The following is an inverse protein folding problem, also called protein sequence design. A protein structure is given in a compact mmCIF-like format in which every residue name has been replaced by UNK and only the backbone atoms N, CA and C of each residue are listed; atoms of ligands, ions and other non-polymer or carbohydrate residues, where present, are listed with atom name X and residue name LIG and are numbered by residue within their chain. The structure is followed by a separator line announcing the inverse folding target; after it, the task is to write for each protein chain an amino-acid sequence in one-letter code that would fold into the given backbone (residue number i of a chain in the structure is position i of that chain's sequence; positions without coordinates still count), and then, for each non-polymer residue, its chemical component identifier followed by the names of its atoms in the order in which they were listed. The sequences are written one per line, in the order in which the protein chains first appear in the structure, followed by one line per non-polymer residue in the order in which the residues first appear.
data_IF_611196833009
#
_entry.id   IF_611196833009
#
_cell.length_a   1.000
_cell.length_b   1.000
_cell.length_c   1.000
_cell.angle_alpha   90.00
_cell.angle_beta   90.00
_cell.angle_gamma   90.00
#
_symmetry.space_group_name_H-M   'P 1'
#
loop_
_entity.id
_entity.type
_entity.pdbx_description
1 polymer ?
#
# COMPACT_ATOMS: atom_id res chain seq x y z
N UNK A 1 -8.15 -21.52 -32.17
CA UNK A 1 -8.38 -19.97 -32.18
C UNK A 1 -7.94 -19.32 -31.31
N UNK A 2 -6.69 -18.95 -31.33
CA UNK A 2 -5.59 -18.19 -30.32
C UNK A 2 -6.03 -16.96 -30.49
N UNK A 3 -7.28 -16.41 -29.27
CA UNK A 3 -7.52 -15.29 -28.94
C UNK A 3 -6.74 -14.36 -28.51
N UNK A 4 -5.96 -13.35 -28.91
CA UNK A 4 -5.24 -12.76 -28.72
C UNK A 4 -5.90 -11.48 -27.53
N UNK A 5 -5.69 -11.80 -26.25
CA UNK A 5 -6.17 -11.13 -25.37
C UNK A 5 -5.44 -10.26 -25.16
N UNK A 6 -5.51 -8.84 -25.85
CA UNK A 6 -5.24 -7.50 -25.68
C UNK A 6 -4.86 -7.32 -24.35
N UNK A 7 -3.18 -6.88 -23.53
CA UNK A 7 -2.94 -6.72 -22.80
C UNK A 7 -3.43 -5.77 -21.62
N UNK A 8 -4.04 -6.36 -20.55
CA UNK A 8 -4.86 -5.65 -19.71
C UNK A 8 -4.02 -4.44 -19.56
N UNK A 9 -4.67 -3.49 -19.46
CA UNK A 9 -4.44 -1.77 -18.99
C UNK A 9 -4.16 -2.05 -17.54
N UNK A 10 -3.47 -1.20 -16.53
CA UNK A 10 -3.21 -0.97 -15.71
C UNK A 10 -4.26 0.22 -15.48
N UNK A 11 -4.90 0.39 -14.17
CA UNK A 11 -5.58 1.00 -13.99
C UNK A 11 -4.76 1.46 -12.47
N UNK A 12 -4.81 2.92 -12.61
CA UNK A 12 -4.85 3.82 -11.00
C UNK A 12 -5.37 4.35 -10.66
N UNK A 13 -5.64 4.53 -9.53
CA UNK A 13 -6.50 4.91 -8.40
C UNK A 13 -5.95 6.26 -7.49
N UNK A 14 -5.62 7.23 -7.17
CA UNK A 14 -5.56 7.91 -6.19
C UNK A 14 -6.31 8.15 -4.97
N UNK A 15 -5.93 7.46 -4.20
CA UNK A 15 -6.56 7.89 -2.72
C UNK A 15 -6.03 8.61 -1.66
N UNK A 16 -5.25 9.35 -1.89
CA UNK A 16 -4.71 10.19 -1.40
C UNK A 16 -3.07 10.68 -2.32
N UNK A 17 -3.00 12.29 -1.94
CA UNK A 17 -2.02 12.71 -2.47
C UNK A 17 -1.50 13.79 -2.10
N UNK A 18 -1.49 13.91 -0.71
CA UNK A 18 -0.96 15.00 0.21
C UNK A 18 0.37 14.77 1.01
N UNK A 19 1.49 15.61 1.15
CA UNK A 19 2.17 15.32 1.62
C UNK A 19 1.81 14.98 3.68
N UNK A 20 3.03 15.64 4.36
CA UNK A 20 3.60 15.09 5.84
C UNK A 20 1.86 15.22 6.61
N UNK A 21 0.45 15.92 6.24
CA UNK A 21 -0.20 15.88 7.02
C UNK A 21 -1.60 15.96 6.59
N UNK A 22 -2.79 15.33 6.64
CA UNK A 22 -4.02 15.42 5.80
C UNK A 22 -4.49 16.89 5.62
N UNK A 23 -4.85 17.14 4.58
CA UNK A 23 -5.33 18.79 4.34
C UNK A 23 -6.97 18.53 4.02
N UNK A 24 -8.33 18.21 4.80
CA UNK A 24 -9.40 18.75 4.40
C UNK A 24 -9.55 19.81 4.14
N UNK A 25 -10.40 20.53 3.57
CA UNK A 25 -10.73 21.71 3.47
C UNK A 25 -11.77 22.21 1.78
N UNK A 26 -12.58 23.88 2.10
CA UNK A 26 -12.55 23.96 0.80
C UNK A 26 -11.89 24.68 -0.16
N UNK A 27 -10.19 24.55 0.21
CA UNK A 27 -9.47 25.20 -0.53
C UNK A 27 -8.78 23.82 -1.32
N UNK A 28 -8.65 22.35 -0.75
CA UNK A 28 -8.04 21.33 -0.94
C UNK A 28 -8.84 19.98 -1.28
N UNK A 29 -10.16 20.24 -1.21
CA UNK A 29 -11.71 19.01 -1.53
C UNK A 29 -11.22 19.08 -3.21
N UNK A 30 -11.25 19.80 -4.23
CA UNK A 30 -11.06 19.51 -5.66
C UNK A 30 -9.87 18.35 -5.58
N UNK A 31 -8.85 18.17 -4.82
CA UNK A 31 -8.05 17.19 -5.43
C UNK A 31 -8.25 16.14 -4.07
N UNK A 32 -8.91 16.45 -2.66
CA UNK A 32 -8.75 15.41 -1.93
C UNK A 32 -7.69 15.82 -0.29
N UNK A 33 -7.39 15.57 0.44
CA UNK A 33 -7.56 16.20 2.32
C UNK A 33 -6.29 15.00 2.71
N UNK A 34 -6.28 13.40 1.90
CA UNK A 34 -5.59 12.90 2.42
C UNK A 34 -4.25 12.46 2.23
N UNK A 35 -3.31 11.79 2.76
CA UNK A 35 -1.73 11.35 2.55
C UNK A 35 -1.49 10.08 1.68
N UNK A 36 -0.65 9.94 1.16
CA UNK A 36 -0.19 9.14 0.45
C UNK A 36 -0.97 7.54 0.52
N UNK A 37 -1.29 7.45 -0.97
CA UNK A 37 -1.85 6.38 -1.02
C UNK A 37 -2.31 6.15 -2.31
N UNK A 38 -1.98 5.05 -3.41
CA UNK A 38 -1.81 4.83 -4.64
C UNK A 38 -2.48 3.79 -4.68
N UNK A 39 -3.49 2.90 -5.64
CA UNK A 39 -3.76 1.97 -5.60
C UNK A 39 -3.37 1.84 -7.42
N UNK A 40 -2.37 0.68 -7.90
CA UNK A 40 -2.52 0.31 -9.18
C UNK A 40 -2.98 -1.29 -9.34
N UNK A 41 -3.97 -1.75 -10.32
CA UNK A 41 -4.28 -2.87 -10.89
C UNK A 41 -3.69 -3.08 -11.96
N UNK A 42 -3.17 -4.75 -12.35
CA UNK A 42 -2.93 -4.65 -13.25
C UNK A 42 -2.33 -6.56 -13.30
N UNK A 43 -2.78 -7.30 -14.15
CA UNK A 43 -2.43 -8.22 -14.27
C UNK A 43 -3.18 -9.26 -12.86
N UNK A 44 -4.31 -9.02 -12.64
CA UNK A 44 -5.01 -9.67 -11.43
C UNK A 44 -4.88 -9.16 -10.13
N UNK A 45 -3.28 -8.56 -10.17
CA UNK A 45 -2.80 -7.96 -9.17
C UNK A 45 -3.58 -6.45 -8.59
N UNK A 46 -3.38 -6.35 -6.98
CA UNK A 46 -3.79 -4.90 -6.70
C UNK A 46 -2.88 -4.79 -5.60
N UNK A 47 -2.11 -3.51 -5.98
CA UNK A 47 -0.41 -2.85 -5.68
C UNK A 47 -0.84 -1.27 -4.70
N UNK A 48 -0.82 -1.87 -3.81
CA UNK A 48 -0.96 -0.54 -3.06
C UNK A 48 0.47 0.28 -2.73
N UNK A 49 0.84 1.82 -3.14
CA UNK A 49 1.66 2.41 -2.41
C UNK A 49 1.47 2.99 -1.48
N UNK A 50 1.83 3.01 -0.15
CA UNK A 50 1.99 3.75 0.86
C UNK A 50 0.99 3.45 1.27
N UNK A 51 0.35 3.30 2.77
CA UNK A 51 -0.25 3.31 3.50
C UNK A 51 -0.24 4.50 4.21
N UNK A 52 -0.26 5.61 3.63
CA UNK A 52 -1.40 7.04 4.24
C UNK A 52 -2.65 6.95 4.31
N UNK A 53 -3.24 8.14 5.12
CA UNK A 53 -4.83 9.08 4.98
C UNK A 53 -5.55 8.12 4.34
N UNK A 54 -5.12 8.29 3.16
CA UNK A 54 -6.02 7.49 1.97
C UNK A 54 -6.15 6.08 1.65
N UNK A 55 -5.94 5.05 2.43
CA UNK A 55 -5.98 3.77 3.04
C UNK A 55 -7.27 3.52 3.07
N UNK A 56 -7.76 4.03 4.48
CA UNK A 56 -8.65 3.94 4.83
C UNK A 56 -10.02 3.95 3.94
N UNK A 57 -9.97 5.15 2.72
CA UNK A 57 -10.60 4.99 1.64
C UNK A 57 -10.32 3.84 0.94
N UNK A 58 -9.76 3.17 0.33
CA UNK A 58 -9.61 2.47 -0.35
C UNK A 58 -9.76 0.79 0.44
N UNK A 59 -9.53 0.97 1.94
CA UNK A 59 -9.83 -0.34 2.07
C UNK A 59 -11.78 -0.34 2.55
N UNK A 60 -12.65 0.45 2.57
CA UNK A 60 -13.84 0.50 2.26
C UNK A 60 -14.09 0.66 0.68
N UNK A 61 -14.10 0.94 -0.08
CA UNK A 61 -13.86 0.62 -1.51
C UNK A 61 -13.86 -0.91 -1.98
N UNK A 62 -12.43 -1.59 -1.22
CA UNK A 62 -12.05 -2.75 -1.82
C UNK A 62 -13.49 -3.54 -0.92
N UNK A 63 -14.18 -2.86 0.55
CA UNK A 63 -14.53 -4.10 1.26
C UNK A 63 -16.26 -3.99 0.09
N UNK A 64 -16.48 -2.93 -0.17
CA UNK A 64 -17.82 -2.75 -1.31
C UNK A 64 -18.00 -3.64 -2.55
N UNK A 65 -16.74 -3.64 -2.94
CA UNK A 65 -16.47 -4.47 -4.14
C UNK A 65 -16.08 -5.38 -4.33
N UNK A 66 -15.61 -6.20 -3.30
CA UNK A 66 -15.06 -7.76 -3.13
C UNK A 66 -16.34 -8.31 -2.05
N UNK A 67 -17.50 -7.53 -1.16
CA UNK A 67 -18.08 -8.25 -0.34
C UNK A 67 -17.75 -9.44 0.66
N UNK A 68 -18.29 -10.19 0.10
CA UNK A 68 -18.00 -11.35 1.27
C UNK A 68 -16.46 -12.29 0.48
N UNK A 69 -16.48 -11.58 -0.41
CA UNK A 69 -14.98 -12.56 -1.40
C UNK A 69 -14.51 -12.07 -0.43
N UNK A 70 -13.09 -13.02 -0.60
CA UNK A 70 -11.21 -12.45 0.19
C UNK A 70 -10.72 -11.71 -1.08
N UNK A 71 -10.20 -10.89 -0.09
CA UNK A 71 -8.91 -9.77 -0.71
C UNK A 71 -7.44 -10.30 -0.47
N UNK A 72 -7.01 -10.31 -2.10
CA UNK A 72 -5.29 -10.07 -1.60
C UNK A 72 -4.57 -9.00 -2.84
N UNK A 73 -4.02 -8.29 -1.58
CA UNK A 73 -3.35 -7.15 -2.22
C UNK A 73 -1.75 -7.01 -1.51
N UNK A 74 -0.97 -6.32 -2.47
CA UNK A 74 -0.01 -6.27 -2.03
C UNK A 74 0.53 -4.83 -1.58
N UNK A 75 1.06 -4.13 -0.25
CA UNK A 75 1.46 -2.95 -0.24
C UNK A 75 2.67 -2.05 -0.12
N UNK A 76 3.02 -1.25 -1.18
CA UNK A 76 4.76 -0.85 -1.27
C UNK A 76 4.98 -0.07 -0.45
N UNK A 77 5.53 0.15 1.04
CA UNK A 77 5.94 1.16 1.56
C UNK A 77 7.23 2.09 1.29
N UNK A 78 7.27 3.38 0.49
CA UNK A 78 8.41 3.88 0.36
C UNK A 78 9.30 4.09 1.20
N UNK A 79 8.69 4.63 2.34
CA UNK A 79 9.43 5.02 3.81
C UNK A 79 8.49 5.13 4.86
N UNK A 80 9.07 5.30 5.60
CA UNK A 80 7.85 5.14 7.19
C UNK A 80 7.73 5.92 7.77
N UNK A 81 7.87 7.41 7.14
CA UNK A 81 6.96 8.81 7.58
C UNK A 81 6.21 8.28 8.09
N UNK A 82 5.36 9.18 8.83
CA UNK A 82 3.95 9.10 9.24
C UNK A 82 3.08 8.94 8.58
N UNK A 83 3.22 10.29 7.39
CA UNK A 83 1.92 10.54 6.29
C UNK A 83 2.34 9.03 5.35
N UNK A 84 3.13 8.45 5.50
CA UNK A 84 3.09 7.09 4.22
C UNK A 84 2.35 5.82 5.90
N UNK A 85 2.63 5.72 6.52
CA UNK A 85 1.94 4.51 7.41
C UNK A 85 1.09 4.89 8.17
N UNK A 86 0.26 6.23 8.52
CA UNK A 86 -0.72 6.28 9.36
C UNK A 86 -2.35 5.85 9.07
N UNK A 87 -2.32 6.17 7.53
CA UNK A 87 -3.89 4.97 7.46
C UNK A 87 -3.53 3.44 7.97
N UNK A 88 -2.68 2.31 8.30
CA UNK A 88 -2.99 1.43 7.72
C UNK A 88 -3.83 0.86 9.37
N UNK A 89 -3.60 0.96 10.47
CA UNK A 89 -4.73 0.93 11.76
C UNK A 89 -6.05 1.17 11.36
N UNK A 90 -6.42 1.95 10.56
CA UNK A 90 -7.75 2.03 9.73
C UNK A 90 -8.38 1.23 8.31
N UNK A 91 -7.37 0.19 8.24
CA UNK A 91 -7.29 -0.40 6.68
C UNK A 91 -8.14 -1.97 6.84
N UNK A 92 -9.32 -1.61 6.92
CA UNK A 92 -10.72 -2.43 6.64
C UNK A 92 -10.30 -3.98 6.50
N UNK A 93 -9.17 -4.11 5.51
CA UNK A 93 -9.23 -5.21 4.77
C UNK A 93 -8.24 -5.94 5.97
N UNK A 94 -7.37 -5.57 6.58
CA UNK A 94 -6.84 -6.19 7.78
C UNK A 94 -7.61 -6.74 8.94
N UNK A 95 -8.53 -6.02 8.97
CA UNK A 95 -9.40 -6.95 10.17
C UNK A 95 -10.54 -7.82 9.63
N UNK A 96 -9.98 -8.68 8.91
CA UNK A 96 -10.66 -9.67 8.18
C UNK A 96 -10.07 -11.19 7.74
N UNK A 97 -10.32 -11.99 8.57
CA UNK A 97 -9.25 -13.26 8.59
C UNK A 97 -9.36 -14.11 7.14
N UNK A 98 -10.21 -13.69 6.40
CA UNK A 98 -10.28 -14.17 4.89
C UNK A 98 -9.31 -13.61 3.83
N UNK A 99 -9.02 -12.44 4.41
CA UNK A 99 -7.73 -11.24 3.47
C UNK A 99 -6.63 -11.76 3.57
N UNK A 100 -5.22 -11.43 2.68
CA UNK A 100 -4.09 -11.91 2.84
C UNK A 100 -3.75 -10.69 2.36
N UNK A 101 -2.21 -9.89 3.02
CA UNK A 101 -2.07 -8.75 3.21
C UNK A 101 -0.55 -8.71 3.20
N UNK A 102 0.13 -8.83 1.66
CA UNK A 102 1.77 -8.69 1.91
C UNK A 102 2.20 -7.31 1.92
N UNK A 103 3.45 -7.18 2.65
CA UNK A 103 3.52 -5.51 3.29
C UNK A 103 5.01 -5.52 2.97
N UNK A 104 5.64 -4.91 2.07
CA UNK A 104 7.01 -4.60 1.31
C UNK A 104 7.31 -3.57 2.03
N UNK A 105 8.79 -2.74 2.25
CA UNK A 105 9.59 -2.12 2.61
C UNK A 105 10.91 -2.80 2.62
N UNK A 106 11.64 -1.44 2.68
CA UNK A 106 13.33 -1.23 2.77
C UNK A 106 13.50 -1.10 4.33
N UNK A 107 14.65 -1.73 4.80
CA UNK A 107 15.16 -1.55 6.28
C UNK A 107 15.89 -0.25 5.89
N UNK A 108 15.68 0.63 6.79
CA UNK A 108 16.30 1.47 6.78
C UNK A 108 16.42 2.68 7.90
N UNK A 109 16.49 1.60 9.38
CA UNK A 109 16.92 2.32 10.58
C UNK A 109 17.23 0.98 11.19
N UNK A 110 17.33 1.18 12.58
CA UNK A 110 17.84 -0.14 13.15
C UNK A 110 16.49 -0.96 13.41
N UNK A 111 15.35 -0.68 13.28
CA UNK A 111 14.24 -1.09 13.84
C UNK A 111 13.38 -1.82 12.52
N UNK A 112 12.87 -2.88 12.67
CA UNK A 112 12.42 -4.05 11.46
C UNK A 112 11.11 -3.28 10.89
N UNK A 113 10.80 -3.37 9.83
CA UNK A 113 9.83 -2.63 9.09
C UNK A 113 8.65 -2.59 9.82
N UNK A 114 8.01 -4.32 10.54
CA UNK A 114 7.11 -4.95 11.14
C UNK A 114 6.92 -4.50 12.70
N UNK A 115 8.61 -3.96 13.31
CA UNK A 115 8.44 -3.06 14.58
C UNK A 115 7.69 -1.92 14.50
N UNK A 116 7.95 -1.31 13.26
CA UNK A 116 7.64 0.33 13.00
C UNK A 116 6.49 0.61 12.43
N UNK A 117 5.84 -0.42 11.71
CA UNK A 117 4.26 -0.56 11.77
C UNK A 117 3.42 -0.99 13.07
N UNK A 118 4.20 -1.99 13.71
CA UNK A 118 3.16 -1.95 14.64
C UNK A 118 3.43 -1.42 15.90
N UNK A 119 4.11 -0.40 15.71
CA UNK A 119 4.49 0.89 16.76
C UNK A 119 3.43 1.84 17.24
N UNK A 120 2.75 2.01 15.92
CA UNK A 120 1.64 3.01 15.82
C UNK A 120 0.22 2.01 16.27
N UNK A 121 0.77 1.07 16.35
CA UNK A 121 -0.92 0.25 17.23
C UNK A 121 -0.41 -0.07 18.21
N UNK A 122 0.11 0.40 18.78
CA UNK A 122 0.50 -0.28 20.60
C UNK A 122 -0.33 0.96 21.30
N UNK A 123 -0.17 0.77 22.84
CA UNK A 123 -0.87 1.02 23.59
C UNK A 123 0.20 2.45 24.20
N UNK A 124 -0.27 4.05 24.07
CA UNK A 124 -1.72 4.13 24.26
C UNK A 124 -1.99 4.92 23.12
N UNK A 125 -1.26 4.64 21.63
CA UNK A 125 -1.88 5.45 20.49
C UNK A 125 -2.75 4.79 19.75
N UNK A 126 -2.92 3.38 19.81
CA UNK A 126 -4.19 2.94 19.67
C UNK A 126 -4.66 1.56 19.89
N UNK A 127 -5.83 1.31 19.85
CA UNK A 127 -6.35 0.33 21.20
C UNK A 127 -6.68 -1.11 20.39
N UNK A 128 -6.05 -1.48 19.53
CA UNK A 128 -5.73 -3.17 18.58
C UNK A 128 -4.52 -2.63 18.19
N UNK A 129 -3.30 -3.30 18.86
CA UNK A 129 -2.25 -4.24 18.26
C UNK A 129 -2.19 -4.65 17.00
N UNK A 130 -1.18 -4.61 16.37
CA UNK A 130 -0.92 -5.13 15.20
C UNK A 130 -1.24 -7.04 15.26
N UNK A 131 -0.72 -7.54 15.89
CA UNK A 131 -0.93 -8.93 16.48
C UNK A 131 -2.47 -9.57 16.85
N UNK A 132 -3.04 -8.39 17.06
CA UNK A 132 -3.99 -9.12 16.99
C UNK A 132 -5.62 -8.90 16.01
N UNK A 133 -5.18 -8.20 15.00
CA UNK A 133 -5.16 -8.12 13.28
C UNK A 133 -5.90 -9.55 13.03
N UNK A 134 -6.80 -10.08 12.77
CA UNK A 134 -7.73 -11.15 12.12
C UNK A 134 -7.33 -11.76 11.06
N UNK A 135 -6.70 -10.63 9.94
CA UNK A 135 -6.04 -10.67 8.62
C UNK A 135 -4.92 -11.15 8.34
N UNK A 136 -4.37 -12.22 7.62
CA UNK A 136 -2.90 -12.73 6.82
C UNK A 136 -2.07 -11.78 6.51
N UNK A 137 -1.50 -11.02 7.79
CA UNK A 137 0.10 -9.81 7.18
C UNK A 137 0.96 -10.61 7.32
N UNK A 138 1.31 -10.60 5.85
CA UNK A 138 3.04 -11.11 5.95
C UNK A 138 3.52 -9.56 5.46
N UNK A 139 4.57 -9.37 6.74
CA UNK A 139 6.01 -8.32 6.22
C UNK A 139 7.00 -8.55 5.51
N UNK A 140 7.09 -8.38 4.54
CA UNK A 140 8.41 -8.72 3.29
C UNK A 140 9.63 -7.26 3.43
N UNK A 141 10.58 -7.63 4.36
CA UNK A 141 12.24 -6.52 4.43
C UNK A 141 12.67 -7.12 2.61
N UNK A 142 12.75 -5.89 1.89
CA UNK A 142 13.07 -6.02 0.85
C UNK A 142 14.85 -6.15 0.81
N UNK A 143 15.30 -6.96 0.05
CA UNK A 143 17.10 -7.16 0.27
C UNK A 143 16.91 -6.07 -1.08
N UNK A 144 16.53 -7.01 -2.65
CA UNK A 144 16.33 -7.03 -3.91
C UNK A 144 16.37 -5.91 -4.14
N UNK A 145 16.18 -5.09 -5.77
CA UNK A 145 15.99 -4.09 -6.18
C UNK A 145 14.88 -4.42 -7.05
N UNK A 146 14.91 -6.03 -7.74
CA UNK A 146 14.02 -6.28 -8.37
C UNK A 146 13.47 -7.82 -7.65
N UNK A 147 11.70 -7.46 -8.05
CA UNK A 147 11.24 -8.33 -7.20
C UNK A 147 9.98 -8.57 -8.08
N UNK A 148 9.04 -9.81 -7.64
CA UNK A 148 7.68 -10.08 -8.12
C UNK A 148 6.32 -10.22 -7.56
N UNK A 149 5.19 -9.36 -7.96
CA UNK A 149 4.36 -9.25 -7.14
C UNK A 149 3.46 -9.87 -7.79
N UNK A 150 3.11 -11.26 -7.74
CA UNK A 150 2.00 -12.30 -8.54
C UNK A 150 2.69 -12.01 -10.27
N UNK A 151 2.15 -11.75 -11.25
CA UNK A 151 2.39 -11.62 -12.28
C UNK A 151 3.21 -10.29 -12.52
N UNK A 152 3.16 -9.31 -11.89
CA UNK A 152 3.87 -8.01 -11.86
C UNK A 152 5.71 -7.99 -11.20
N UNK A 153 6.62 -7.58 -12.32
CA UNK A 153 7.82 -7.60 -12.07
C UNK A 153 7.98 -5.90 -11.67
N UNK A 154 8.43 -5.54 -10.36
CA UNK A 154 8.92 -4.48 -9.68
C UNK A 154 10.48 -4.32 -9.51
N UNK A 155 10.71 -3.26 -10.35
CA UNK A 155 11.97 -2.57 -9.69
C UNK A 155 11.94 -1.63 -8.87
N UNK A 156 12.53 -1.50 -7.98
CA UNK A 156 12.47 -0.26 -6.81
C UNK A 156 13.69 0.50 -6.91
N UNK A 157 14.04 1.56 -6.69
CA UNK A 157 15.53 2.54 -6.58
C UNK A 157 14.79 3.02 -5.15
N UNK A 158 16.32 3.25 -4.94
CA UNK A 158 16.81 4.67 -3.66
C UNK A 158 16.62 5.59 -4.62
N UNK A 159 16.29 6.42 -3.26
CA UNK A 159 15.64 7.98 -3.73
C UNK A 159 16.81 9.32 -2.88
N UNK A 160 16.63 10.25 -3.34
CA UNK A 160 17.27 11.75 -2.68
C UNK A 160 15.92 11.94 -1.27
N UNK A 161 16.20 11.73 -0.09
CA UNK A 161 15.12 11.26 0.94
C UNK A 161 15.71 11.52 2.35
N UNK A 162 15.91 11.87 3.44
CA UNK A 162 16.26 11.49 4.65
C UNK A 162 16.12 10.37 4.94
N UNK A 163 16.99 8.96 5.17
CA UNK A 163 16.71 7.99 5.53
C UNK A 163 16.59 7.19 4.28
N UNK A 164 16.24 5.73 4.52
CA UNK A 164 15.87 5.10 3.27
C UNK A 164 14.11 5.00 2.61
N UNK A 165 14.22 5.70 1.53
CA UNK A 165 13.08 5.72 0.81
C UNK A 165 13.26 5.02 -0.52
N UNK A 166 12.01 4.33 -1.20
CA UNK A 166 12.49 3.75 -2.18
C UNK A 166 11.01 4.52 -3.15
N UNK A 167 10.94 4.49 -4.44
CA UNK A 167 10.48 4.40 -5.56
C UNK A 167 10.21 3.35 -6.48
N UNK A 168 8.97 2.79 -7.13
CA UNK A 168 8.49 1.43 -7.48
C UNK A 168 8.20 2.10 -8.93
N UNK A 169 9.00 1.10 -9.59
CA UNK A 169 8.64 1.56 -10.93
C UNK A 169 7.97 -0.24 -10.85
N UNK A 170 6.49 -0.49 -11.30
CA UNK A 170 5.80 -1.50 -11.72
C UNK A 170 5.49 -1.27 -13.54
N UNK A 171 6.17 -3.20 -13.72
CA UNK A 171 5.94 -3.66 -15.08
C UNK A 171 4.72 -3.93 -15.62
N UNK A 172 3.65 -4.19 -16.35
CA UNK A 172 2.79 -4.17 -17.18
C UNK A 172 2.71 -4.21 -18.46
N UNK A 173 2.09 -5.17 -18.56
CA UNK A 173 2.01 -5.45 -20.90
C UNK A 173 1.56 -4.44 -21.27
N UNK A 174 1.11 -3.24 -20.93
CA UNK A 174 1.22 -2.02 -21.99
C UNK A 174 1.91 -1.04 -21.55
N UNK A 175 2.82 -1.13 -20.74
CA UNK A 175 3.98 -0.25 -19.85
C UNK A 175 4.37 -0.09 -18.86
N UNK A 176 4.76 0.86 -18.26
CA UNK A 176 5.15 0.34 -16.72
C UNK A 176 4.45 2.22 -16.18
N UNK A 177 3.71 1.44 -14.43
CA UNK A 177 3.82 2.72 -13.61
C UNK A 177 4.70 3.05 -12.82
N UNK A 178 5.03 3.89 -12.88
CA UNK A 178 6.50 4.86 -11.85
C UNK A 178 6.27 5.92 -11.11
#
# INVERSE_FOLDING_TARGET
MTTNVGASKARVIFWGVRGSIPTPGPGTVRYGGNTSCVEVRAEGEIIVLDAGSGIRLLGQSLQREFGSDPIRLAILISHTHWDHIQGLPFFLPAYSGKNQLRVFGYDGTRTRLGEILAGQMETPFFPVTMAELPGKIQIEELKDMDFEIGKLRVHSKFLNHPGVCAGYRIHTPAGSVV
#
